data_IF_729897088089
#
_entry.id   IF_729897088089
#
_cell.length_a   1.000
_cell.length_b   1.000
_cell.length_c   1.000
_cell.angle_alpha   90.00
_cell.angle_beta   90.00
_cell.angle_gamma   90.00
#
_symmetry.space_group_name_H-M   'P 1'
#
loop_
_entity.id
_entity.type
_entity.pdbx_description
1 polymer ?
#
# COMPACT_ATOMS: atom_id res chain seq x y z
N UNK A 1 22.29 -15.99 2.69
CA UNK A 1 21.47 -16.02 1.88
C UNK A 1 20.40 -14.67 2.02
N UNK A 2 20.74 -13.79 1.66
CA UNK A 2 19.75 -12.15 2.18
C UNK A 2 18.52 -12.60 1.09
N UNK A 3 17.19 -13.06 1.28
CA UNK A 3 15.83 -13.11 0.51
C UNK A 3 15.84 -12.05 0.81
N UNK A 4 15.08 -10.92 0.38
CA UNK A 4 14.19 -9.83 0.46
C UNK A 4 12.95 -9.88 1.13
N UNK A 5 12.62 -10.98 0.66
CA UNK A 5 11.08 -11.24 1.27
C UNK A 5 11.67 -13.05 1.69
N UNK A 6 10.75 -13.26 3.31
CA UNK A 6 10.83 -14.67 3.84
C UNK A 6 9.28 -14.62 4.38
N UNK A 7 9.21 -15.51 4.57
CA UNK A 7 8.00 -16.34 5.62
C UNK A 7 8.52 -17.61 6.02
N UNK A 8 8.69 -17.27 7.72
CA UNK A 8 8.31 -18.36 8.37
C UNK A 8 7.52 -19.33 8.88
N UNK A 9 7.02 -20.18 9.11
CA UNK A 9 6.15 -21.19 9.03
C UNK A 9 6.38 -21.89 10.22
N UNK A 10 5.23 -21.94 11.23
CA UNK A 10 5.10 -23.43 12.55
C UNK A 10 4.32 -24.81 11.55
N UNK A 11 5.33 -25.47 12.50
CA UNK A 11 4.87 -27.10 12.02
C UNK A 11 3.64 -27.84 11.52
N UNK A 12 2.57 -27.29 12.19
CA UNK A 12 0.99 -27.30 11.94
C UNK A 12 0.36 -26.35 10.21
N UNK A 13 1.57 -25.61 9.34
CA UNK A 13 1.65 -24.85 8.79
C UNK A 13 2.21 -25.28 7.50
N UNK A 14 2.68 -26.63 7.72
CA UNK A 14 3.49 -27.24 6.75
C UNK A 14 2.59 -27.90 5.29
N UNK A 15 1.73 -28.26 5.78
CA UNK A 15 0.47 -28.69 5.52
C UNK A 15 0.22 -27.74 3.88
N UNK A 16 0.77 -26.40 4.38
CA UNK A 16 -0.02 -25.36 3.20
C UNK A 16 1.19 -25.27 1.89
N UNK A 17 2.31 -26.10 2.15
CA UNK A 17 3.22 -25.70 1.17
C UNK A 17 3.89 -27.03 0.43
N UNK A 18 2.62 -28.15 0.88
CA UNK A 18 2.72 -29.43 0.60
C UNK A 18 2.82 -29.47 -0.59
N UNK A 19 3.73 -29.87 -1.75
CA UNK A 19 3.52 -29.93 -3.45
C UNK A 19 3.15 -30.82 -4.22
N UNK A 20 2.57 -31.68 -3.15
CA UNK A 20 1.24 -32.88 -3.53
C UNK A 20 0.05 -32.67 -3.58
N UNK A 21 -0.05 -31.18 -3.43
CA UNK A 21 -1.53 -30.47 -3.26
C UNK A 21 -1.76 -29.29 -4.85
N UNK A 22 -2.82 -29.88 -5.52
CA UNK A 22 -2.71 -29.25 -6.77
C UNK A 22 -2.81 -27.11 -6.26
N UNK A 23 -3.55 -27.09 -4.64
CA UNK A 23 -3.47 -25.68 -4.57
C UNK A 23 -2.78 -25.42 -3.50
N UNK A 24 -1.30 -25.13 -3.57
CA UNK A 24 -0.50 -24.93 -2.46
C UNK A 24 -0.40 -23.59 -2.52
N UNK A 25 0.23 -23.39 -1.14
CA UNK A 25 0.54 -21.64 -0.97
C UNK A 25 1.89 -20.88 -1.85
N UNK A 26 2.73 -22.09 -2.54
CA UNK A 26 3.71 -21.34 -3.14
C UNK A 26 3.46 -20.90 -5.25
N UNK A 27 2.37 -21.90 -5.40
CA UNK A 27 1.70 -21.54 -6.94
C UNK A 27 1.13 -19.96 -6.57
N UNK A 28 0.50 -20.09 -5.91
CA UNK A 28 -0.26 -18.64 -5.12
C UNK A 28 0.59 -17.34 -4.84
N UNK A 29 1.57 -17.31 -4.26
CA UNK A 29 2.61 -16.45 -4.04
C UNK A 29 3.07 -16.07 -4.78
N UNK A 30 3.68 -17.03 -6.17
CA UNK A 30 4.17 -16.44 -7.79
C UNK A 30 3.04 -16.00 -8.37
N UNK A 31 1.76 -16.21 -8.20
CA UNK A 31 1.16 -15.64 -9.07
C UNK A 31 1.06 -14.18 -8.61
N UNK A 32 0.50 -14.01 -7.24
CA UNK A 32 0.65 -12.74 -6.49
C UNK A 32 1.61 -12.17 -6.75
N UNK A 33 2.93 -12.33 -6.87
CA UNK A 33 3.87 -11.38 -6.75
C UNK A 33 3.78 -10.99 -8.64
N UNK A 34 3.60 -12.22 -9.35
CA UNK A 34 3.52 -11.36 -11.01
C UNK A 34 2.71 -10.07 -11.02
N UNK A 35 1.45 -10.54 -10.20
CA UNK A 35 0.20 -8.97 -10.31
C UNK A 35 1.00 -8.15 -9.71
N UNK A 36 1.02 -7.99 -8.75
CA UNK A 36 2.32 -7.01 -7.70
C UNK A 36 3.17 -6.40 -8.43
N UNK A 37 3.96 -6.91 -9.12
CA UNK A 37 4.81 -6.39 -10.04
C UNK A 37 4.61 -5.83 -11.58
N UNK A 38 3.73 -6.11 -11.60
CA UNK A 38 2.86 -5.79 -12.99
C UNK A 38 2.33 -4.36 -12.87
N UNK A 39 1.60 -4.13 -11.07
CA UNK A 39 0.77 -2.90 -10.79
C UNK A 39 1.91 -1.86 -10.47
N UNK A 40 2.71 -2.44 -9.71
CA UNK A 40 3.72 -1.42 -9.21
C UNK A 40 4.59 -1.15 -10.46
N UNK A 41 5.41 -1.83 -11.24
CA UNK A 41 6.15 -1.64 -12.23
C UNK A 41 7.26 -2.04 -12.09
N UNK A 42 7.67 -2.88 -11.23
CA UNK A 42 9.14 -3.35 -10.69
C UNK A 42 8.92 -4.71 -11.20
N UNK A 43 10.33 -5.73 -11.01
CA UNK A 43 10.11 -7.31 -10.58
C UNK A 43 10.05 -7.10 -9.06
N UNK A 44 9.11 -7.64 -8.57
CA UNK A 44 8.94 -7.69 -7.34
C UNK A 44 10.20 -8.79 -6.57
N UNK A 45 11.03 -8.88 -5.53
CA UNK A 45 11.65 -9.78 -5.07
C UNK A 45 11.06 -11.55 -5.53
N UNK A 46 11.95 -12.83 -5.37
CA UNK A 46 11.37 -13.90 -5.14
C UNK A 46 10.79 -13.95 -3.52
N UNK A 47 10.02 -14.65 -2.85
CA UNK A 47 9.61 -15.23 -1.58
C UNK A 47 10.25 -16.46 -1.37
N UNK A 48 11.00 -16.04 -0.39
CA UNK A 48 11.50 -17.68 0.30
C UNK A 48 10.18 -17.99 1.64
N UNK A 49 10.04 -19.34 1.45
CA UNK A 49 9.30 -19.96 2.36
C UNK A 49 9.94 -21.21 3.53
N UNK A 50 9.77 -21.01 4.90
CA UNK A 50 10.44 -21.85 5.34
C UNK A 50 10.09 -22.63 6.52
N UNK A 51 10.13 -24.04 6.94
CA UNK A 51 9.10 -23.94 8.21
C UNK A 51 10.39 -23.60 9.30
N UNK A 52 9.96 -23.58 10.76
CA UNK A 52 11.02 -23.10 11.44
C UNK A 52 10.51 -23.56 13.10
N UNK A 53 11.16 -24.66 13.62
CA UNK A 53 10.91 -25.28 14.80
C UNK A 53 10.48 -23.80 15.96
N UNK A 54 10.97 -23.38 16.06
CA UNK A 54 11.55 -22.23 16.82
C UNK A 54 9.91 -21.11 17.57
N UNK A 55 8.77 -21.36 15.74
CA UNK A 55 8.16 -21.28 16.55
C UNK A 55 6.67 -22.28 16.83
N UNK A 56 5.92 -21.32 17.29
CA UNK A 56 4.40 -22.12 17.76
C UNK A 56 4.09 -22.68 16.47
N UNK A 57 3.09 -23.39 16.25
CA UNK A 57 3.08 -24.47 15.42
C UNK A 57 1.90 -23.59 14.24
N UNK A 58 1.15 -22.54 15.04
CA UNK A 58 0.13 -21.91 14.01
C UNK A 58 0.44 -20.85 13.48
N UNK A 59 1.75 -20.34 13.99
CA UNK A 59 2.40 -18.99 13.65
C UNK A 59 2.71 -18.96 12.34
N UNK A 60 3.19 -17.73 11.80
CA UNK A 60 4.01 -17.61 10.65
C UNK A 60 4.85 -16.28 11.13
N UNK A 61 6.06 -16.11 10.32
CA UNK A 61 6.58 -14.91 10.32
C UNK A 61 6.71 -14.00 8.89
N UNK A 62 6.76 -13.05 8.57
CA UNK A 62 6.85 -12.63 7.49
C UNK A 62 7.93 -11.60 7.69
N UNK A 63 9.38 -11.68 6.94
CA UNK A 63 10.41 -10.59 7.09
C UNK A 63 10.56 -10.10 5.51
N UNK A 64 10.93 -8.47 5.73
CA UNK A 64 11.52 -8.05 4.60
C UNK A 64 12.82 -7.32 4.63
N UNK A 65 13.98 -7.88 4.08
CA UNK A 65 15.19 -8.28 4.59
C UNK A 65 15.32 -8.79 5.81
N UNK A 66 15.91 -8.32 7.05
CA UNK A 66 15.84 -8.64 8.22
C UNK A 66 14.86 -8.28 8.85
N UNK A 67 14.56 -7.84 8.60
CA UNK A 67 13.07 -6.93 9.56
C UNK A 67 11.56 -7.87 9.77
N UNK A 68 11.29 -8.42 10.57
CA UNK A 68 9.87 -9.14 10.91
C UNK A 68 8.71 -7.57 10.92
N UNK A 69 7.97 -7.84 9.87
CA UNK A 69 7.19 -7.06 9.50
C UNK A 69 5.30 -7.93 10.16
N UNK A 70 5.25 -8.79 9.60
CA UNK A 70 4.23 -9.50 10.28
C UNK A 70 4.47 -11.14 11.47
N UNK A 71 4.18 -10.87 12.57
CA UNK A 71 3.64 -12.08 13.29
C UNK A 71 2.43 -12.51 14.00
N UNK A 72 2.07 -13.69 13.27
CA UNK A 72 0.41 -14.00 13.20
C UNK A 72 -0.13 -15.12 13.09
N UNK A 73 -1.05 -15.91 13.88
CA UNK A 73 -1.38 -17.33 13.38
C UNK A 73 -3.13 -17.33 13.11
N UNK A 74 -2.43 -18.23 11.77
CA UNK A 74 -3.41 -18.88 10.81
C UNK A 74 -3.56 -20.49 11.27
N UNK A 75 -4.83 -20.97 11.31
CA UNK A 75 -5.17 -22.20 11.35
C UNK A 75 -5.38 -23.36 10.00
N UNK A 76 -4.40 -24.13 9.93
CA UNK A 76 -4.63 -24.34 8.02
C UNK A 76 -6.03 -26.04 7.89
N UNK A 77 -6.78 -26.43 9.39
CA UNK A 77 -7.24 -26.98 9.68
C UNK A 77 -8.74 -26.70 9.62
N UNK A 78 -8.69 -25.05 9.47
CA UNK A 78 -10.11 -24.60 9.85
C UNK A 78 -9.61 -23.42 8.84
N UNK A 79 -11.31 -22.84 8.81
CA UNK A 79 -11.56 -21.73 7.50
C UNK A 79 -11.96 -20.52 8.77
N UNK A 80 -11.41 -19.38 8.03
CA UNK A 80 -11.76 -17.61 8.70
C UNK A 80 -13.03 -17.53 8.06
N UNK A 81 -14.19 -17.08 8.76
CA UNK A 81 -14.96 -16.32 8.54
C UNK A 81 -15.20 -14.75 8.97
N UNK A 82 -15.33 -14.19 7.94
CA UNK A 82 -15.57 -12.90 7.86
C UNK A 82 -17.09 -12.53 7.72
N UNK A 83 -17.42 -11.27 8.87
CA UNK A 83 -19.05 -10.72 8.80
C UNK A 83 -18.94 -9.89 7.24
N UNK A 84 -20.11 -9.90 6.73
CA UNK A 84 -20.65 -9.30 5.50
C UNK A 84 -21.45 -8.21 5.88
N UNK A 85 -22.13 -7.52 5.16
CA UNK A 85 -22.79 -6.25 6.13
C UNK A 85 -24.06 -6.56 6.62
N UNK A 86 -24.77 -8.06 6.15
CA UNK A 86 -25.79 -8.05 6.83
C UNK A 86 -25.74 -9.27 7.91
N UNK A 87 -24.78 -9.37 8.50
CA UNK A 87 -24.31 -10.29 9.65
C UNK A 87 -25.18 -9.63 11.03
N UNK A 88 -25.47 -10.60 11.89
CA UNK A 88 -26.16 -10.15 12.84
C UNK A 88 -26.01 -11.29 13.76
N UNK A 89 -25.52 -12.34 13.72
CA UNK A 89 -25.40 -13.25 14.47
C UNK A 89 -23.63 -13.57 14.91
N UNK A 90 -23.13 -13.97 15.56
CA UNK A 90 -22.04 -14.30 16.17
C UNK A 90 -22.00 -15.79 15.88
N UNK A 91 -20.78 -16.40 15.40
CA UNK A 91 -20.78 -17.69 15.58
C UNK A 91 -19.54 -17.85 16.74
N UNK A 92 -19.78 -19.49 17.01
CA UNK A 92 -19.09 -20.15 17.77
C UNK A 92 -17.84 -20.78 16.95
N UNK A 93 -16.87 -19.87 17.47
CA UNK A 93 -15.41 -20.16 16.90
C UNK A 93 -14.35 -19.67 17.61
N UNK A 94 -13.27 -19.45 17.03
CA UNK A 94 -12.33 -18.33 17.73
C UNK A 94 -12.27 -17.02 17.15
N UNK A 95 -12.98 -16.24 18.00
CA UNK A 95 -12.21 -14.89 17.59
C UNK A 95 -11.51 -14.13 17.35
N UNK A 96 -10.81 -13.60 16.86
CA UNK A 96 -9.49 -12.60 15.96
C UNK A 96 -9.42 -11.81 15.50
N UNK A 97 -8.43 -11.03 14.98
CA UNK A 97 -8.47 -9.64 14.39
C UNK A 97 -7.97 -10.48 13.22
N UNK A 98 -8.28 -10.27 11.45
CA UNK A 98 -7.55 -11.01 10.38
C UNK A 98 -6.81 -9.95 10.18
N UNK A 99 -5.37 -10.46 10.12
CA UNK A 99 -4.17 -10.40 10.03
C UNK A 99 -4.11 -8.79 8.74
N UNK A 100 -4.40 -9.47 7.54
CA UNK A 100 -4.25 -8.08 6.89
C UNK A 100 -4.81 -6.93 6.78
N UNK A 101 -6.31 -7.03 7.78
CA UNK A 101 -6.61 -5.34 7.90
C UNK A 101 -7.17 -5.42 9.28
N UNK A 102 -7.09 -6.50 10.28
CA UNK A 102 -7.36 -6.21 11.55
C UNK A 102 -8.99 -5.69 11.78
N UNK A 103 -9.43 -6.43 10.72
CA UNK A 103 -11.09 -6.75 10.69
C UNK A 103 -11.70 -8.28 11.83
N UNK A 104 -12.88 -7.89 12.60
CA UNK A 104 -13.37 -8.78 13.78
C UNK A 104 -13.39 -10.29 12.24
N UNK A 105 -12.91 -11.50 12.85
CA UNK A 105 -13.54 -12.44 12.39
C UNK A 105 -13.56 -14.26 13.33
N UNK A 106 -13.95 -14.99 12.46
CA UNK A 106 -14.16 -15.95 13.43
C UNK A 106 -13.33 -17.31 12.84
N UNK A 107 -12.49 -17.84 13.05
CA UNK A 107 -11.60 -19.43 12.99
C UNK A 107 -12.76 -20.36 13.40
N UNK A 108 -13.46 -21.06 12.53
CA UNK A 108 -14.26 -21.92 12.66
C UNK A 108 -13.53 -23.37 12.08
N UNK A 109 -14.60 -24.10 12.22
CA UNK A 109 -14.34 -25.69 11.71
C UNK A 109 -14.76 -25.59 10.41
N UNK A 110 -14.28 -26.50 9.02
CA UNK A 110 -14.44 -26.53 7.98
C UNK A 110 -16.29 -27.12 7.55
N UNK A 111 -16.61 -27.80 8.95
CA UNK A 111 -18.26 -28.32 8.57
C UNK A 111 -19.16 -27.46 9.13
N UNK A 112 -18.47 -26.19 9.13
CA UNK A 112 -19.35 -25.20 9.78
C UNK A 112 -19.56 -24.36 8.77
N UNK A 113 -18.91 -24.12 7.54
CA UNK A 113 -19.19 -23.58 6.44
C UNK A 113 -20.47 -22.92 5.79
N UNK A 114 -21.17 -23.91 5.51
CA UNK A 114 -22.41 -24.05 5.13
C UNK A 114 -23.62 -22.48 5.97
N UNK A 115 -23.49 -23.39 7.16
CA UNK A 115 -23.88 -22.35 8.28
C UNK A 115 -23.28 -20.76 8.36
N UNK A 116 -22.26 -20.56 8.26
CA UNK A 116 -21.92 -19.41 8.55
C UNK A 116 -21.63 -18.43 7.13
N UNK A 117 -21.81 -19.46 6.16
CA UNK A 117 -22.80 -17.83 4.60
C UNK A 117 -23.86 -18.37 4.83
N UNK A 118 -24.98 -19.28 5.66
CA UNK A 118 -26.19 -18.65 5.52
C UNK A 118 -26.23 -17.12 6.11
N UNK A 119 -25.23 -17.24 7.36
CA UNK A 119 -25.34 -16.19 8.17
C UNK A 119 -24.90 -14.67 7.83
N UNK A 120 -24.73 -14.70 6.49
CA UNK A 120 -24.02 -13.44 5.68
C UNK A 120 -21.87 -13.57 6.11
N UNK A 121 -21.89 -14.29 6.55
CA UNK A 121 -20.37 -14.61 6.44
C UNK A 121 -19.85 -15.21 5.17
N UNK A 122 -18.56 -13.94 4.70
CA UNK A 122 -17.45 -14.26 3.65
C UNK A 122 -16.55 -15.63 4.33
N UNK A 123 -16.13 -16.65 3.44
CA UNK A 123 -15.15 -17.40 4.15
C UNK A 123 -13.82 -17.40 3.09
N UNK A 124 -12.83 -17.59 4.08
CA UNK A 124 -11.59 -17.43 3.19
C UNK A 124 -11.17 -18.24 4.32
N UNK A 125 -10.40 -19.44 3.07
CA UNK A 125 -9.16 -20.49 3.42
C UNK A 125 -7.90 -20.02 4.01
N UNK A 126 -7.34 -20.50 4.92
CA UNK A 126 -6.11 -20.30 5.88
C UNK A 126 -4.99 -19.34 4.77
N UNK A 127 -4.57 -20.16 3.53
CA UNK A 127 -3.59 -19.84 2.49
C UNK A 127 -3.76 -18.57 1.87
N UNK A 128 -5.03 -18.16 1.89
CA UNK A 128 -5.90 -16.94 0.91
C UNK A 128 -5.42 -15.70 2.10
N UNK A 129 -5.75 -16.27 3.90
CA UNK A 129 -5.54 -15.25 4.67
C UNK A 129 -4.08 -14.72 4.69
N UNK A 130 -3.04 -16.06 4.67
CA UNK A 130 -1.54 -15.21 4.67
C UNK A 130 -1.50 -14.30 3.25
N UNK A 131 -2.01 -15.15 2.38
CA UNK A 131 -1.41 -14.59 0.50
C UNK A 131 -1.90 -13.21 0.79
N UNK A 132 -2.89 -12.72 1.60
CA UNK A 132 -3.50 -11.43 1.79
C UNK A 132 -2.95 -10.48 2.45
N UNK A 133 -2.65 -11.13 3.40
CA UNK A 133 -1.49 -10.33 4.31
C UNK A 133 0.03 -10.04 3.47
N UNK A 134 0.62 -11.12 2.99
CA UNK A 134 2.04 -10.86 2.09
C UNK A 134 1.33 -9.55 0.87
N UNK A 135 -0.06 -9.76 0.38
CA UNK A 135 0.65 -8.87 -0.86
C UNK A 135 -0.14 -7.61 -0.08
N UNK A 136 -0.49 -7.21 1.24
CA UNK A 136 -0.60 -5.94 1.83
C UNK A 136 0.87 -5.34 2.53
N UNK A 137 1.80 -6.67 2.77
CA UNK A 137 2.73 -6.01 2.71
C UNK A 137 3.84 -5.56 2.46
N UNK A 138 3.75 -6.32 0.82
CA UNK A 138 4.31 -6.22 -0.10
C UNK A 138 4.31 -4.51 -0.72
N UNK A 139 2.97 -4.64 -1.04
CA UNK A 139 2.28 -2.65 -1.36
C UNK A 139 2.49 -2.00 -0.52
N UNK A 140 2.52 -2.43 1.33
CA UNK A 140 3.24 -0.91 1.90
C UNK A 140 4.55 -1.34 2.26
N UNK A 141 5.38 -2.13 1.81
CA UNK A 141 7.06 -1.99 1.88
C UNK A 141 7.31 -2.12 0.14
N UNK A 142 6.55 -1.80 -0.70
CA UNK A 142 7.07 -1.57 -1.86
C UNK A 142 8.06 -0.96 -2.15
N UNK A 143 8.67 0.62 -1.37
CA UNK A 143 10.11 1.06 -1.73
C UNK A 143 11.13 0.31 -1.02
N UNK A 144 10.56 -0.19 0.31
CA UNK A 144 12.05 -0.63 0.63
C UNK A 144 12.22 -1.59 0.09
N UNK A 145 12.11 -2.61 -1.02
CA UNK A 145 11.63 -3.75 -2.06
C UNK A 145 12.54 -3.44 -3.17
N UNK A 146 12.70 -1.83 -3.46
CA UNK A 146 13.66 -1.23 -4.78
C UNK A 146 14.48 -0.80 -4.85
N UNK A 147 15.82 -1.52 -5.28
CA UNK A 147 17.11 -0.75 -5.38
C UNK A 147 17.69 -0.29 -6.35
N UNK A 148 18.86 -0.05 -6.35
CA UNK A 148 19.80 0.40 -7.38
C UNK A 148 19.49 -0.78 -8.57
N UNK A 149 19.38 -1.66 -8.13
CA UNK A 149 19.82 -2.83 -9.27
C UNK A 149 18.43 -3.02 -10.01
N UNK A 150 17.27 -3.08 -9.19
CA UNK A 150 16.13 -2.84 -9.67
C UNK A 150 15.85 -2.06 -10.73
N UNK A 151 16.24 -0.28 -10.45
CA UNK A 151 16.21 0.50 -11.42
C UNK A 151 17.07 0.18 -12.29
N UNK A 152 18.30 -0.02 -12.13
CA UNK A 152 19.04 -0.32 -13.09
C UNK A 152 19.06 -1.06 -14.71
N UNK A 153 17.74 -2.65 -14.03
CA UNK A 153 17.36 -3.08 -14.94
C UNK A 153 16.06 -2.67 -15.53
N UNK A 154 15.46 -1.49 -14.75
CA UNK A 154 14.23 -0.62 -15.47
C UNK A 154 15.17 -0.29 -16.79
N UNK A 155 16.13 0.85 -15.91
CA UNK A 155 16.62 1.54 -16.99
C UNK A 155 17.50 0.92 -18.09
N UNK A 156 18.09 -0.29 -17.77
CA UNK A 156 18.53 -1.11 -19.41
C UNK A 156 17.20 -1.97 -20.12
N UNK A 157 16.50 -1.95 -19.82
CA UNK A 157 14.93 -2.81 -20.96
C UNK A 157 14.75 -1.34 -21.13
N UNK A 158 14.28 -0.36 -20.79
CA UNK A 158 13.93 1.06 -21.60
C UNK A 158 14.75 1.69 -22.23
N UNK A 159 16.40 1.21 -22.17
CA UNK A 159 17.53 1.69 -23.45
C UNK A 159 17.53 1.10 -24.66
N UNK A 160 16.43 -0.07 -24.55
CA UNK A 160 16.62 -1.07 -25.51
C UNK A 160 15.70 -0.16 -26.60
N UNK A 161 14.49 0.87 -26.48
CA UNK A 161 13.69 1.46 -26.95
C UNK A 161 13.97 2.54 -26.98
N UNK A 162 14.46 3.44 -25.98
CA UNK A 162 14.49 4.76 -25.66
C UNK A 162 16.24 5.30 -25.12
N UNK A 163 17.34 4.74 -26.04
CA UNK A 163 18.26 4.94 -25.46
C UNK A 163 18.60 6.46 -25.29
N UNK A 164 18.38 7.51 -26.03
CA UNK A 164 18.62 8.29 -25.50
C UNK A 164 17.99 9.60 -24.82
N UNK A 165 17.09 8.73 -24.16
CA UNK A 165 16.08 9.57 -22.98
C UNK A 165 16.70 8.69 -21.38
N UNK A 166 16.65 7.97 -21.69
CA UNK A 166 17.74 6.71 -20.94
C UNK A 166 19.03 7.91 -19.93
N UNK A 167 19.84 8.49 -21.36
CA UNK A 167 21.26 9.21 -21.41
C UNK A 167 21.06 10.24 -21.07
N UNK A 168 20.00 11.04 -21.16
CA UNK A 168 19.24 12.24 -20.94
C UNK A 168 19.31 12.21 -19.53
N UNK A 169 18.79 11.79 -19.13
CA UNK A 169 18.16 11.50 -17.38
C UNK A 169 19.66 11.19 -16.62
N UNK A 170 20.41 9.55 -16.80
CA UNK A 170 21.19 8.95 -16.18
C UNK A 170 22.54 8.99 -16.78
N UNK A 171 23.88 9.21 -16.55
CA UNK A 171 23.95 10.61 -15.25
C UNK A 171 23.67 11.61 -15.63
N UNK A 172 23.47 12.32 -16.95
CA UNK A 172 23.65 13.95 -16.31
C UNK A 172 22.56 15.01 -15.69
N UNK A 173 21.41 14.36 -15.69
CA UNK A 173 20.11 15.07 -14.77
C UNK A 173 20.29 14.06 -13.62
N UNK A 174 20.71 13.24 -13.21
CA UNK A 174 20.78 13.14 -11.91
C UNK A 174 21.64 11.40 -12.03
N UNK A 175 22.95 11.18 -11.12
CA UNK A 175 23.00 9.52 -10.48
C UNK A 175 22.04 8.90 -10.35
N UNK A 176 22.49 7.71 -10.79
CA UNK A 176 21.65 6.58 -10.40
C UNK A 176 20.67 6.59 -8.78
N UNK A 177 21.56 6.76 -8.02
CA UNK A 177 21.49 6.72 -6.85
C UNK A 177 20.05 7.97 -6.21
N UNK A 178 19.91 8.77 -6.88
CA UNK A 178 18.95 10.13 -6.34
C UNK A 178 17.88 9.61 -7.73
N UNK A 179 17.93 8.70 -8.67
CA UNK A 179 16.64 8.48 -8.99
C UNK A 179 16.47 7.44 -8.48
N UNK A 180 17.12 6.41 -8.15
CA UNK A 180 16.51 5.15 -7.15
C UNK A 180 15.19 5.74 -5.87
N UNK A 181 16.11 6.97 -5.37
CA UNK A 181 15.65 7.81 -4.10
C UNK A 181 14.32 8.42 -4.52
N UNK A 182 14.01 9.31 -6.11
CA UNK A 182 12.92 9.59 -6.30
C UNK A 182 12.11 8.69 -6.29
N UNK A 183 12.07 7.30 -6.91
CA UNK A 183 11.45 6.17 -7.50
C UNK A 183 11.10 5.41 -6.29
N UNK A 184 11.42 5.61 -5.15
CA UNK A 184 11.53 4.98 -3.64
C UNK A 184 10.31 6.07 -3.15
N UNK A 185 10.46 7.51 -3.30
CA UNK A 185 9.29 8.55 -2.83
C UNK A 185 7.57 8.42 -3.72
N UNK A 186 7.92 7.81 -4.43
CA UNK A 186 6.83 7.28 -5.74
C UNK A 186 6.11 6.46 -4.90
N UNK A 187 6.74 5.50 -5.05
CA UNK A 187 6.18 4.59 -4.26
C UNK A 187 5.89 4.05 -2.84
N UNK A 188 6.00 4.85 -2.18
CA UNK A 188 6.17 5.15 -0.93
C UNK A 188 4.51 5.53 -0.65
N UNK A 189 3.58 6.38 -1.38
CA UNK A 189 2.55 6.49 -1.32
C UNK A 189 1.62 5.91 -2.29
N UNK A 190 2.28 4.75 -2.70
CA UNK A 190 1.33 4.06 -3.68
C UNK A 190 0.69 3.92 -4.96
N UNK A 191 2.63 5.26 -6.03
CA UNK A 191 1.90 5.53 -6.89
C UNK A 191 2.95 4.71 -7.87
N UNK A 192 2.30 4.00 -8.64
CA UNK A 192 2.97 3.28 -9.50
C UNK A 192 4.27 3.79 -10.29
N UNK A 193 5.00 3.01 -10.20
CA UNK A 193 6.10 3.22 -11.50
C UNK A 193 6.34 2.42 -12.56
N UNK A 194 5.16 2.21 -12.99
CA UNK A 194 4.88 1.65 -14.44
C UNK A 194 5.39 1.91 -15.77
N UNK A 195 5.27 3.33 -15.82
CA UNK A 195 5.33 4.14 -16.63
C UNK A 195 6.85 5.02 -16.71
N UNK A 196 8.04 4.18 -16.65
CA UNK A 196 9.02 4.62 -16.79
C UNK A 196 9.77 5.81 -17.61
N UNK A 197 9.23 5.62 -18.41
CA UNK A 197 9.33 6.66 -19.21
C UNK A 197 8.48 8.10 -19.49
N UNK A 198 7.63 8.02 -18.97
CA UNK A 198 7.33 9.53 -18.41
C UNK A 198 7.77 9.50 -17.42
N UNK A 199 8.11 8.77 -16.00
CA UNK A 199 9.03 9.34 -15.04
C UNK A 199 10.12 9.68 -15.61
N UNK A 200 10.78 9.45 -16.81
CA UNK A 200 12.17 10.18 -17.07
C UNK A 200 12.14 11.00 -18.04
N UNK A 201 11.28 11.34 -18.70
CA UNK A 201 10.44 12.23 -19.75
C UNK A 201 10.37 13.64 -18.96
N UNK A 202 9.57 13.23 -17.28
CA UNK A 202 9.31 14.49 -16.56
C UNK A 202 10.39 14.77 -15.66
N UNK A 203 11.60 14.37 -15.89
CA UNK A 203 12.94 15.01 -14.93
C UNK A 203 13.67 15.30 -15.86
N UNK A 204 13.64 15.01 -17.64
CA UNK A 204 14.68 15.12 -18.52
C UNK A 204 15.00 16.64 -18.80
N UNK A 205 13.69 17.55 -18.19
CA UNK A 205 13.93 18.81 -18.52
C UNK A 205 13.99 19.69 -17.07
N UNK A 206 13.85 19.20 -16.25
CA UNK A 206 14.04 19.55 -14.72
C UNK A 206 15.39 19.97 -14.24
N UNK A 207 15.77 21.62 -13.84
CA UNK A 207 16.97 21.66 -13.20
C UNK A 207 16.65 20.99 -11.42
N UNK A 208 17.48 20.14 -11.18
CA UNK A 208 17.42 19.13 -10.12
C UNK A 208 18.56 19.54 -8.91
N UNK A 209 19.46 20.80 -9.07
CA UNK A 209 20.03 21.00 -8.69
C UNK A 209 19.78 21.60 -6.98
N UNK A 210 19.77 21.68 -5.93
CA UNK A 210 19.84 21.75 -4.65
C UNK A 210 18.00 21.20 -4.23
N UNK A 211 17.43 20.36 -5.21
CA UNK A 211 16.78 19.77 -4.36
C UNK A 211 16.94 17.92 -4.25
N UNK A 212 16.05 17.86 -3.20
CA UNK A 212 16.45 16.40 -2.38
C UNK A 212 15.21 15.68 -3.10
N UNK A 213 15.01 14.19 -2.99
CA UNK A 213 14.45 13.27 -3.73
C UNK A 213 12.82 13.51 -3.80
N UNK A 214 12.64 13.97 -2.44
CA UNK A 214 10.93 14.06 -1.71
C UNK A 214 10.31 15.60 -2.48
N UNK A 215 11.11 16.59 -2.47
CA UNK A 215 10.98 18.11 -3.67
C UNK A 215 10.78 17.06 -5.43
N UNK A 216 11.85 16.72 -5.66
CA UNK A 216 11.69 16.17 -7.17
C UNK A 216 10.27 15.11 -7.30
N UNK A 217 10.34 14.27 -6.28
CA UNK A 217 9.16 13.20 -6.47
C UNK A 217 7.78 14.38 -6.58
N UNK A 218 7.73 14.99 -5.57
CA UNK A 218 6.55 16.15 -5.24
C UNK A 218 6.27 16.58 -6.61
N UNK A 219 7.36 17.15 -7.67
CA UNK A 219 7.37 18.27 -8.98
C UNK A 219 6.59 17.14 -9.84
N UNK A 220 7.21 15.70 -9.50
CA UNK A 220 6.85 14.84 -10.91
C UNK A 220 5.40 14.06 -10.51
N UNK A 221 4.96 14.22 -9.26
CA UNK A 221 3.55 13.75 -9.27
C UNK A 221 2.32 14.34 -9.66
N UNK A 222 2.30 15.15 -10.70
CA UNK A 222 1.25 15.49 -10.93
C UNK A 222 1.15 14.93 -12.75
N UNK A 223 1.75 14.39 -13.52
CA UNK A 223 2.32 13.83 -14.17
C UNK A 223 1.69 12.08 -14.26
N UNK A 224 2.10 11.68 -12.92
CA UNK A 224 1.57 9.99 -12.30
C UNK A 224 0.55 9.81 -11.44
N UNK A 225 0.14 10.63 -10.82
CA UNK A 225 -1.35 10.67 -9.90
C UNK A 225 -2.17 10.54 -11.24
N UNK A 226 -2.75 10.84 -12.09
CA UNK A 226 -3.93 10.17 -13.10
C UNK A 226 -3.45 8.80 -13.20
N UNK A 227 -2.39 8.18 -13.34
CA UNK A 227 -2.13 7.06 -13.28
C UNK A 227 -2.85 5.87 -11.98
N UNK A 228 -2.34 6.37 -10.80
CA UNK A 228 -3.34 6.06 -9.81
C UNK A 228 -4.56 6.13 -9.36
N UNK A 229 -5.04 7.08 -10.24
CA UNK A 229 -6.22 7.31 -9.94
C UNK A 229 -7.50 5.93 -10.72
N UNK A 230 -6.26 6.47 -12.43
CA UNK A 230 -6.85 5.35 -13.19
C UNK A 230 -6.61 3.98 -13.02
N UNK A 231 -6.20 2.83 -11.72
CA UNK A 231 -5.88 2.20 -10.91
C UNK A 231 -6.76 1.58 -10.46
N UNK A 232 -7.66 2.38 -9.73
CA UNK A 232 -8.10 2.68 -8.10
C UNK A 232 -9.83 2.72 -8.63
N UNK A 233 -9.70 3.70 -9.87
CA UNK A 233 -11.44 3.86 -9.90
C UNK A 233 -11.83 3.98 -11.71
N UNK A 234 -13.01 3.43 -11.91
CA UNK A 234 -13.10 3.21 -13.42
C UNK A 234 -13.27 4.72 -13.95
N UNK A 235 -12.92 4.57 -14.78
CA UNK A 235 -12.79 5.94 -16.08
C UNK A 235 -14.07 7.44 -15.99
N UNK A 236 -15.06 6.07 -16.29
CA UNK A 236 -16.74 6.96 -15.82
C UNK A 236 -16.98 7.27 -14.42
N UNK A 237 -16.32 6.92 -13.58
CA UNK A 237 -16.90 7.14 -12.36
C UNK A 237 -16.81 8.24 -11.49
N UNK A 238 -17.05 8.63 -10.72
CA UNK A 238 -17.29 10.31 -9.87
C UNK A 238 -16.42 9.92 -9.01
N UNK A 239 -15.15 10.63 -8.71
CA UNK A 239 -13.84 10.25 -8.19
C UNK A 239 -14.52 10.97 -6.54
N UNK A 240 -14.85 10.09 -5.24
CA UNK A 240 -15.05 10.86 -4.01
C UNK A 240 -13.59 10.84 -3.07
N UNK A 241 -13.69 12.51 -2.38
CA UNK A 241 -13.20 13.10 -2.08
C UNK A 241 -13.38 13.62 -0.54
N UNK A 242 -12.36 13.15 0.20
CA UNK A 242 -12.43 13.91 1.85
C UNK A 242 -11.59 15.09 1.72
N UNK A 243 -12.16 15.77 2.26
CA UNK A 243 -11.19 17.44 2.33
C UNK A 243 -10.99 17.67 3.56
N UNK A 244 -10.14 18.43 4.30
CA UNK A 244 -10.46 19.65 5.67
C UNK A 244 -11.44 20.22 5.61
N UNK A 245 -11.81 20.59 6.15
CA UNK A 245 -12.48 22.01 6.84
C UNK A 245 -11.81 23.30 6.21
N UNK A 246 -12.62 24.45 6.20
CA UNK A 246 -11.21 25.73 6.15
C UNK A 246 -10.59 25.98 7.35
N UNK A 247 -10.96 25.64 8.07
CA UNK A 247 -10.32 26.31 9.41
C UNK A 247 -8.93 25.19 9.69
N UNK A 248 -9.16 23.91 9.62
CA UNK A 248 -8.54 23.29 9.94
C UNK A 248 -7.23 22.94 8.64
N UNK A 249 -7.58 23.38 7.60
CA UNK A 249 -6.25 23.51 6.48
C UNK A 249 -5.65 24.72 6.42
N UNK A 250 -6.42 25.69 6.64
CA UNK A 250 -5.83 26.85 7.60
C UNK A 250 -4.56 26.86 8.34
N UNK A 251 -5.29 25.98 9.78
CA UNK A 251 -4.18 25.41 10.70
C UNK A 251 -3.23 25.17 10.17
N UNK A 252 -3.13 24.52 9.72
CA UNK A 252 -1.89 22.88 9.33
C UNK A 252 -1.20 23.83 7.96
N UNK A 253 -1.57 24.95 7.57
CA UNK A 253 -0.91 25.45 6.44
C UNK A 253 -0.01 26.54 6.94
N UNK A 254 -0.16 27.01 8.36
CA UNK A 254 0.17 27.71 9.27
C UNK A 254 1.37 27.25 9.99
N UNK A 255 0.85 25.84 10.47
CA UNK A 255 1.87 25.22 11.08
C UNK A 255 3.20 24.78 10.65
N UNK A 256 2.79 24.31 8.85
CA UNK A 256 3.69 24.43 8.05
C UNK A 256 4.70 25.41 8.06
N UNK A 257 4.20 26.12 7.49
CA UNK A 257 4.83 27.74 7.55
C UNK A 257 5.78 28.01 8.48
N UNK A 258 5.44 27.94 9.42
CA UNK A 258 6.37 28.37 11.25
C UNK A 258 7.86 27.10 11.01
N UNK A 259 7.34 26.14 10.59
CA UNK A 259 8.34 24.99 10.87
C UNK A 259 8.67 24.77 9.30
N UNK A 260 9.51 26.02 8.48
CA UNK A 260 9.93 25.43 7.01
C UNK A 260 10.19 24.09 6.64
N UNK A 261 11.41 24.25 7.95
CA UNK A 261 12.98 22.70 7.77
C UNK A 261 12.30 21.63 8.24
N UNK A 262 10.98 21.68 8.89
CA UNK A 262 10.55 20.24 9.19
C UNK A 262 9.38 19.46 8.79
N UNK A 263 9.89 18.16 8.23
CA UNK A 263 9.34 17.28 7.21
C UNK A 263 8.01 17.09 7.57
N UNK A 264 8.13 16.94 9.50
CA UNK A 264 6.90 15.90 10.37
C UNK A 264 6.16 17.19 10.38
N UNK A 265 4.77 16.75 10.49
CA UNK A 265 3.59 17.53 11.05
C UNK A 265 3.43 17.65 12.12
N UNK A 266 4.00 19.00 12.73
CA UNK A 266 3.95 19.06 14.33
C UNK A 266 2.42 19.51 14.86
N UNK A 267 1.37 19.15 14.80
CA UNK A 267 0.67 18.87 15.66
C UNK A 267 0.17 18.81 17.63
N UNK A 268 -0.51 19.83 18.06
CA UNK A 268 -0.77 19.16 19.14
C UNK A 268 -1.84 17.80 18.94
N UNK A 269 -1.50 17.33 20.59
CA UNK A 269 -1.20 15.92 20.66
C UNK A 269 -2.92 15.36 20.35
N UNK A 270 -3.66 16.03 21.02
CA UNK A 270 -5.49 15.86 20.96
C UNK A 270 -6.22 16.16 19.60
N UNK A 271 -5.59 17.54 19.03
CA UNK A 271 -5.73 17.56 17.36
C UNK A 271 -5.45 16.62 16.27
N UNK A 272 -4.09 16.18 16.56
CA UNK A 272 -3.61 15.17 15.29
C UNK A 272 -4.71 13.73 15.74
N UNK A 273 -4.97 13.84 16.98
CA UNK A 273 -5.61 11.96 17.66
C UNK A 273 -6.95 12.34 16.92
N UNK A 274 -7.62 13.55 16.74
CA UNK A 274 -9.01 13.66 16.61
C UNK A 274 -9.26 14.00 15.09
N UNK A 275 -8.06 14.50 14.30
CA UNK A 275 -7.87 14.01 12.76
C UNK A 275 -7.58 12.84 12.53
N UNK A 276 -6.98 12.00 13.20
CA UNK A 276 -6.76 10.72 12.27
C UNK A 276 -8.05 9.96 13.25
N UNK A 277 -8.91 10.26 13.95
CA UNK A 277 -9.93 8.96 14.13
C UNK A 277 -10.49 9.48 13.17
N UNK A 278 -10.97 10.97 12.94
CA UNK A 278 -12.30 11.21 11.76
C UNK A 278 -11.78 10.80 10.26
N UNK A 279 -10.67 10.39 9.98
CA UNK A 279 -9.96 10.31 8.88
C UNK A 279 -10.40 8.73 8.80
N UNK A 280 -9.77 8.00 9.98
CA UNK A 280 -10.80 6.57 10.16
C UNK A 280 -11.49 6.37 9.85
N UNK A 281 -12.70 6.98 10.48
CA UNK A 281 -14.17 7.27 9.90
C UNK A 281 -14.58 6.80 8.85
N UNK A 282 -13.98 8.30 8.25
CA UNK A 282 -13.94 8.34 6.80
C UNK A 282 -13.90 7.45 5.82
N UNK A 283 -12.49 6.84 6.13
CA UNK A 283 -11.80 5.73 5.23
C UNK A 283 -13.17 4.21 5.62
N UNK A 284 -13.27 4.02 7.02
CA UNK A 284 -14.49 2.66 7.30
C UNK A 284 -15.43 3.16 6.72
N UNK A 285 -16.30 4.68 5.74
CA UNK A 285 -17.28 4.53 5.55
C UNK A 285 -16.69 4.20 3.89
N UNK A 286 -15.96 4.71 3.32
CA UNK A 286 -15.65 4.56 1.48
C UNK A 286 -15.37 2.74 1.77
N UNK A 287 -14.43 2.57 2.66
CA UNK A 287 -14.23 1.27 2.25
C UNK A 287 -15.28 0.08 2.23
N UNK A 288 -16.77 0.43 3.17
CA UNK A 288 -17.54 -0.37 3.19
C UNK A 288 -18.87 -0.39 1.52
N UNK A 289 -18.24 0.82 1.12
CA UNK A 289 -19.13 1.34 -0.28
C UNK A 289 -17.74 0.68 -1.53
N UNK A 290 -16.97 0.13 -1.26
CA UNK A 290 -15.84 -0.22 -1.93
C UNK A 290 -14.99 0.59 -2.70
N UNK A 291 -15.36 1.70 -1.99
CA UNK A 291 -14.43 3.06 -2.67
C UNK A 291 -13.48 3.24 -2.17
N UNK A 292 -12.47 3.52 -3.13
CA UNK A 292 -10.41 3.97 -2.51
C UNK A 292 -11.08 5.44 -1.62
N UNK A 293 -10.07 5.87 -1.02
CA UNK A 293 -10.12 6.82 0.26
C UNK A 293 -8.89 7.59 -0.48
N UNK A 294 -9.37 9.07 -1.22
CA UNK A 294 -8.31 10.72 -1.25
C UNK A 294 -8.62 11.63 -0.52
N UNK A 295 -8.35 11.43 0.18
CA UNK A 295 -8.05 12.95 1.09
C UNK A 295 -6.86 14.26 0.35
N UNK A 296 -8.05 15.32 0.13
CA UNK A 296 -7.45 16.47 -0.55
C UNK A 296 -7.14 17.37 -0.11
N UNK A 297 -6.00 18.12 -0.24
CA UNK A 297 -5.23 19.22 0.17
C UNK A 297 -4.64 19.82 -0.35
N UNK A 298 -4.07 21.02 -0.05
CA UNK A 298 -3.87 22.28 -0.55
C UNK A 298 -2.20 21.40 -1.26
N UNK A 299 -1.19 21.64 -2.20
CA UNK A 299 0.04 21.00 -2.25
C UNK A 299 0.95 21.83 -1.22
N UNK A 300 0.65 23.11 -0.90
CA UNK A 300 1.72 23.25 0.18
C UNK A 300 2.04 22.40 1.58
N UNK A 301 0.55 21.84 1.39
CA UNK A 301 0.83 20.53 3.06
C UNK A 301 0.86 19.13 2.67
N UNK A 302 0.61 19.16 1.30
CA UNK A 302 0.57 17.66 0.75
C UNK A 302 1.44 16.67 1.54
N UNK A 303 2.77 16.89 1.44
CA UNK A 303 3.47 16.15 1.91
C UNK A 303 3.85 15.76 3.38
N UNK A 304 3.58 17.03 3.92
CA UNK A 304 3.37 16.85 5.38
C UNK A 304 2.43 16.24 5.64
N UNK A 305 1.14 15.99 5.40
CA UNK A 305 -0.24 15.81 5.67
C UNK A 305 0.03 14.22 5.07
N UNK A 306 0.62 13.99 3.99
CA UNK A 306 0.78 12.53 3.17
C UNK A 306 1.76 11.40 4.57
N UNK A 307 2.78 12.58 4.79
CA UNK A 307 3.33 11.62 5.99
C UNK A 307 3.03 11.09 7.53
N UNK A 308 2.04 12.44 7.65
CA UNK A 308 1.66 12.50 9.36
C UNK A 308 0.12 11.08 8.96
N UNK A 309 -0.05 11.17 7.84
CA UNK A 309 -1.45 10.28 7.39
C UNK A 309 -1.12 8.44 7.62
N UNK A 310 0.23 8.50 6.97
CA UNK A 310 0.69 7.29 6.38
C UNK A 310 0.97 6.28 7.65
N UNK A 311 1.54 7.08 9.12
CA UNK A 311 1.66 6.23 9.73
C UNK A 311 1.27 5.52 10.45
N UNK A 312 -0.40 6.08 10.39
CA UNK A 312 -1.57 5.83 11.00
C UNK A 312 -2.26 4.41 10.15
N UNK A 313 -2.44 5.43 9.23
CA UNK A 313 -3.71 5.20 8.23
C UNK A 313 -3.03 5.22 6.31
N UNK A 314 -2.27 3.77 6.51
CA UNK A 314 -1.44 3.92 5.47
C UNK A 314 -2.30 3.80 4.22
N UNK A 315 -3.08 3.11 4.28
CA UNK A 315 -4.69 3.00 3.20
C UNK A 315 -5.35 4.32 2.46
N UNK A 316 -4.84 5.41 3.14
CA UNK A 316 -5.34 7.08 2.72
C UNK A 316 -4.70 7.55 2.10
N UNK A 317 -5.08 7.69 0.78
CA UNK A 317 -3.77 8.34 -0.66
C UNK A 317 -4.13 10.39 -0.45
N UNK A 318 -2.96 10.35 0.36
CA UNK A 318 -3.52 11.98 -0.20
C UNK A 318 -2.93 13.09 -1.12
N UNK A 319 -4.15 13.36 -1.86
CA UNK A 319 -3.24 13.99 -2.65
C UNK A 319 -3.63 16.03 -2.76
N UNK A 320 -2.70 16.66 -3.88
CA UNK A 320 -3.46 17.81 -3.66
C UNK A 320 -4.59 18.30 -4.87
N UNK A 321 -5.06 19.47 -5.07
CA UNK A 321 -5.98 19.41 -6.08
C UNK A 321 -5.46 19.96 -7.04
N UNK A 322 -3.84 19.90 -7.56
CA UNK A 322 -3.37 20.27 -8.48
C UNK A 322 -3.23 19.19 -9.43
N UNK A 323 -3.00 17.78 -8.71
CA UNK A 323 -2.67 16.41 -8.82
C UNK A 323 -4.23 16.39 -9.70
N UNK A 324 -4.86 16.63 -9.43
CA UNK A 324 -6.70 15.56 -10.15
C UNK A 324 -6.92 16.41 -11.33
N UNK A 325 -7.01 15.31 -12.43
CA UNK A 325 -7.04 15.30 -13.67
C UNK A 325 -8.44 16.26 -13.61
N UNK A 326 -8.03 16.82 -14.76
CA UNK A 326 -9.30 18.07 -15.10
C UNK A 326 -10.61 17.57 -15.95
N UNK A 327 -10.29 15.95 -16.60
CA UNK A 327 -11.77 15.63 -17.57
C UNK A 327 -12.06 14.63 -16.35
N UNK A 328 -12.16 14.15 -14.93
CA UNK A 328 -12.49 13.26 -14.48
C UNK A 328 -13.97 14.25 -13.49
N UNK A 329 -14.81 13.53 -13.43
CA UNK A 329 -15.82 14.14 -12.22
C UNK A 329 -15.42 14.06 -10.58
N UNK A 330 -15.66 14.75 -9.25
CA UNK A 330 -15.26 14.55 -8.41
C UNK A 330 -16.36 14.85 -7.33
N UNK A 331 -16.30 14.78 -6.16
CA UNK A 331 -17.59 15.02 -5.43
C UNK A 331 -16.91 14.44 -4.06
N UNK A 332 -17.37 15.88 -3.03
CA UNK A 332 -16.73 15.75 -1.68
C UNK A 332 -17.74 14.82 -0.81
N UNK A 333 -17.23 13.29 0.01
CA UNK A 333 -17.91 12.95 0.62
C UNK A 333 -18.36 12.89 1.35
N UNK A 334 -16.78 13.00 2.20
CA UNK A 334 -16.89 13.53 3.77
C UNK A 334 -16.11 14.85 4.30
N UNK A 335 -16.33 15.85 5.35
CA UNK A 335 -14.96 16.85 5.29
C UNK A 335 -15.20 16.52 6.70
N UNK A 336 -13.30 16.86 7.22
CA UNK A 336 -12.90 16.21 8.25
C UNK A 336 -12.19 17.73 8.94
N UNK A 337 -12.80 18.03 10.44
CA UNK A 337 -12.35 19.13 11.41
C UNK A 337 -13.55 20.30 11.51
N UNK A 338 -14.98 20.12 10.60
CA UNK A 338 -15.92 20.70 10.53
C UNK A 338 -16.85 20.62 11.80
#
# INVERSE_FOLDING_TARGET
>A
DASKISISIGYSLVPLVDEGKAENLVPKVTRLRKEISKALGFIVPGVRIRDDLNLEASQYQIKIGQKIVADDIIFADKILAIPGDNTTLELSGLKVKEPAFGVEAYWIDKEKRADAEAKDYVIVEPDEVLTTHLSELINNYASDLLGQEEVQELLDNLQLSHPNLVETVVPKVMPLNQLTSVMKCILEEGVPISDLRLILESLSSMNVQKLDADEISERIRPQLVPLLIQKLIKFKDTIPLITFAPELEQLVLTTVRQNPEEKMLLLEGNLAKKILSNLNDASEACNKEGKPVFLIVAPQIRKHVAKFVRSQLPSINVLSFMELPEDRSVEIAFTVGG
#
